data_IF_270205498419
#
_entry.id   IF_270205498419
#
_cell.length_a   1.000
_cell.length_b   1.000
_cell.length_c   1.000
_cell.angle_alpha   90.00
_cell.angle_beta   90.00
_cell.angle_gamma   90.00
#
_symmetry.space_group_name_H-M   'P 1'
#
loop_
_entity.id
_entity.type
_entity.pdbx_description
1 polymer ?
#
# COMPACT_ATOMS: atom_id res chain seq x y z
N UNK A 1 20.85 0.12 -17.36
CA UNK A 1 20.17 -0.35 -17.28
C UNK A 1 19.32 -0.63 -16.79
N UNK A 2 17.84 -0.07 -16.98
CA UNK A 2 16.67 -0.71 -16.08
C UNK A 2 16.70 -2.20 -15.59
N UNK A 3 16.26 -2.54 -13.92
CA UNK A 3 16.68 -3.62 -13.26
C UNK A 3 15.16 -4.10 -12.88
N UNK A 4 14.39 -3.24 -13.22
CA UNK A 4 12.68 -3.26 -13.09
C UNK A 4 11.92 -2.94 -14.39
N UNK A 5 10.77 -3.38 -14.31
CA UNK A 5 10.23 -3.36 -15.72
C UNK A 5 8.42 -2.31 -15.35
N UNK A 6 8.01 -1.48 -16.19
CA UNK A 6 6.98 -0.32 -16.15
C UNK A 6 6.99 -0.24 -17.66
N UNK A 7 5.73 -0.98 -17.82
CA UNK A 7 4.75 -0.86 -18.66
C UNK A 7 4.45 0.72 -19.32
N UNK A 8 4.29 0.70 -20.70
CA UNK A 8 4.21 1.77 -21.60
C UNK A 8 3.24 2.79 -21.04
N UNK A 9 1.98 1.84 -20.56
CA UNK A 9 1.05 2.99 -20.00
C UNK A 9 1.33 3.42 -17.95
N UNK A 10 2.35 3.22 -17.90
CA UNK A 10 2.33 3.84 -16.75
C UNK A 10 3.07 4.66 -16.36
N UNK A 11 3.09 5.40 -15.27
CA UNK A 11 3.95 6.54 -15.03
C UNK A 11 4.64 6.34 -13.63
N UNK A 12 6.03 5.97 -13.84
CA UNK A 12 6.86 5.89 -12.50
C UNK A 12 7.79 6.66 -12.36
N UNK A 13 7.70 7.47 -11.45
CA UNK A 13 8.15 8.94 -11.38
C UNK A 13 9.40 9.19 -10.36
N UNK A 14 9.66 8.18 -9.53
CA UNK A 14 10.68 7.56 -8.46
C UNK A 14 11.44 6.79 -9.13
N UNK A 15 12.55 7.10 -8.69
CA UNK A 15 14.43 6.59 -9.00
C UNK A 15 14.22 5.16 -7.99
N UNK A 16 13.99 5.36 -6.75
CA UNK A 16 13.61 4.53 -5.70
C UNK A 16 13.34 2.94 -6.34
N UNK A 17 13.79 2.37 -6.89
CA UNK A 17 13.66 0.85 -7.44
C UNK A 17 13.87 -0.04 -7.02
N UNK A 18 13.81 -1.43 -6.77
CA UNK A 18 14.43 -2.78 -6.78
C UNK A 18 14.41 -3.26 -8.06
N UNK A 19 15.23 -4.26 -7.88
CA UNK A 19 15.56 -5.17 -8.89
C UNK A 19 13.94 -5.79 -9.25
N UNK A 20 13.85 -6.51 -10.20
CA UNK A 20 12.85 -7.44 -10.21
C UNK A 20 11.48 -7.15 -10.59
N UNK A 21 11.28 -5.07 -9.86
CA UNK A 21 9.53 -5.27 -9.61
C UNK A 21 8.99 -4.76 -11.05
N UNK A 22 8.10 -5.21 -10.75
CA UNK A 22 6.58 -5.01 -12.04
C UNK A 22 5.38 -3.87 -12.01
N UNK A 23 5.84 -2.85 -12.86
CA UNK A 23 4.73 -1.70 -12.70
C UNK A 23 3.76 -2.03 -14.25
N UNK A 24 2.60 -2.42 -14.28
CA UNK A 24 1.47 -2.76 -14.83
C UNK A 24 0.82 -0.84 -15.77
N UNK A 25 -0.63 -1.30 -16.40
CA UNK A 25 -0.70 -0.46 -17.07
C UNK A 25 -1.66 0.47 -16.02
N UNK A 26 -1.59 2.06 -16.29
CA UNK A 26 -1.93 2.80 -15.68
C UNK A 26 -1.80 2.64 -13.82
N UNK A 27 -0.19 1.99 -13.82
CA UNK A 27 0.34 2.69 -12.59
C UNK A 27 1.37 4.06 -12.33
N UNK A 28 0.64 4.94 -11.46
CA UNK A 28 1.41 5.86 -11.26
C UNK A 28 2.32 5.93 -10.08
N UNK A 29 3.47 6.36 -10.06
CA UNK A 29 3.97 6.17 -8.80
C UNK A 29 5.30 7.56 -8.76
N UNK A 30 4.63 8.44 -7.64
CA UNK A 30 5.27 9.82 -7.34
C UNK A 30 6.69 9.78 -7.10
N UNK A 31 7.69 11.08 -7.48
CA UNK A 31 8.66 11.28 -7.20
C UNK A 31 9.70 10.01 -6.05
N UNK A 32 9.09 10.38 -4.72
CA UNK A 32 9.95 10.19 -3.90
C UNK A 32 9.45 8.83 -3.23
N UNK A 33 8.69 8.34 -3.68
CA UNK A 33 8.07 6.91 -3.03
C UNK A 33 9.59 5.77 -3.27
N UNK A 34 9.19 5.05 -2.60
CA UNK A 34 10.11 3.84 -2.06
C UNK A 34 9.90 2.38 -2.19
N UNK A 35 10.64 1.59 -3.42
CA UNK A 35 10.01 0.73 -3.41
C UNK A 35 11.11 -0.25 -3.41
N UNK A 36 10.69 -1.55 -2.61
CA UNK A 36 11.97 -2.83 -2.96
C UNK A 36 11.70 -3.49 -3.94
N UNK A 37 12.44 -4.90 -3.82
CA UNK A 37 12.99 -5.93 -4.99
C UNK A 37 11.56 -6.36 -4.97
N UNK A 38 11.74 -7.34 -6.35
CA UNK A 38 10.94 -8.41 -6.39
C UNK A 38 8.83 -7.79 -6.62
N UNK A 39 8.64 -6.19 -6.10
CA UNK A 39 7.20 -6.31 -6.17
C UNK A 39 6.26 -6.56 -7.59
N UNK A 40 5.14 -6.87 -6.93
CA UNK A 40 4.16 -6.82 -8.04
C UNK A 40 3.25 -5.71 -8.22
N UNK A 41 3.19 -4.44 -8.66
CA UNK A 41 2.04 -3.55 -8.68
C UNK A 41 1.39 -3.38 -9.87
N UNK A 42 0.06 -3.45 -9.25
CA UNK A 42 -0.70 -4.16 -10.52
C UNK A 42 -1.44 -2.58 -10.97
N UNK A 43 -2.04 -3.10 -12.08
CA UNK A 43 -3.05 -1.56 -13.02
C UNK A 43 -3.74 -1.21 -11.95
N UNK A 44 -3.82 0.44 -12.49
CA UNK A 44 -4.45 1.05 -11.29
C UNK A 44 -4.00 1.48 -10.32
N UNK A 45 -3.11 1.39 -9.88
CA UNK A 45 -2.34 1.63 -8.37
C UNK A 45 -1.86 2.71 -8.48
N UNK A 46 -1.76 3.65 -7.63
CA UNK A 46 -1.53 4.78 -6.83
C UNK A 46 -1.07 5.13 -6.12
N UNK A 47 0.86 5.64 -5.52
CA UNK A 47 1.51 5.44 -4.81
C UNK A 47 2.08 7.01 -4.76
N UNK A 48 1.68 7.87 -3.62
CA UNK A 48 2.25 8.85 -3.29
C UNK A 48 3.58 9.22 -2.82
N UNK A 49 4.29 10.13 -2.16
CA UNK A 49 5.46 10.54 -2.46
C UNK A 49 6.01 9.85 -0.68
N UNK A 50 5.68 10.15 0.13
CA UNK A 50 5.34 9.52 1.63
C UNK A 50 5.44 8.38 1.63
N UNK A 51 6.05 7.23 0.76
CA UNK A 51 5.12 6.06 0.76
C UNK A 51 6.59 4.74 0.62
N UNK A 52 6.89 3.94 1.56
CA UNK A 52 7.86 2.68 1.80
C UNK A 52 7.08 1.35 1.87
N UNK A 53 7.76 0.98 0.23
CA UNK A 53 6.98 -0.26 0.15
C UNK A 53 7.97 -1.67 0.00
N UNK A 54 8.30 -2.26 0.81
CA UNK A 54 9.44 -3.58 1.13
C UNK A 54 9.38 -4.13 0.12
N UNK A 55 10.08 -5.50 0.02
CA UNK A 55 10.31 -6.28 -1.32
C UNK A 55 9.51 -7.59 -0.81
N UNK A 56 9.01 -7.99 -2.17
CA UNK A 56 8.39 -9.18 -2.70
C UNK A 56 6.82 -8.88 -2.12
N UNK A 57 6.45 -7.97 -2.37
CA UNK A 57 4.73 -7.12 -2.04
C UNK A 57 4.11 -6.98 -3.48
N UNK A 58 2.95 -7.51 -3.02
CA UNK A 58 1.75 -7.56 -4.12
C UNK A 58 0.88 -6.78 -3.80
N UNK A 59 0.84 -5.85 -4.77
CA UNK A 59 -0.47 -5.16 -4.77
C UNK A 59 -1.47 -5.21 -5.59
N UNK A 60 -3.05 -5.43 -5.45
CA UNK A 60 -3.62 -6.04 -6.73
C UNK A 60 -4.13 -4.50 -6.92
N UNK A 61 -4.76 -4.93 -8.03
CA UNK A 61 -5.46 -3.36 -8.92
C UNK A 61 -6.53 -2.16 -8.20
N UNK A 62 -6.15 -1.25 -8.30
CA UNK A 62 -7.03 -0.51 -8.31
C UNK A 62 -6.97 0.06 -6.30
N UNK A 63 -5.54 -0.45 -5.83
CA UNK A 63 -5.17 0.64 -4.82
C UNK A 63 -4.53 1.87 -5.02
N UNK A 64 -4.95 2.68 -4.06
CA UNK A 64 -4.25 4.04 -3.92
C UNK A 64 -3.96 4.35 -2.38
N UNK A 65 -2.30 4.35 -2.32
CA UNK A 65 -1.35 4.64 -1.35
C UNK A 65 -0.99 5.61 -1.15
N UNK A 66 -1.67 6.37 0.39
CA UNK A 66 -1.35 7.60 0.38
C UNK A 66 -0.30 7.95 1.17
N UNK A 67 0.50 9.06 1.35
CA UNK A 67 1.33 9.74 2.36
C UNK A 67 1.47 9.24 4.10
N UNK A 68 2.38 8.71 4.34
CA UNK A 68 1.94 8.32 5.60
C UNK A 68 2.17 6.75 5.34
N UNK A 69 1.81 5.83 4.31
CA UNK A 69 1.82 4.39 4.27
C UNK A 69 3.02 4.39 4.34
N UNK A 70 3.45 2.71 4.77
CA UNK A 70 4.49 2.10 4.62
C UNK A 70 3.89 0.83 4.98
N UNK A 71 4.73 -0.24 3.52
CA UNK A 71 4.02 -1.73 3.95
C UNK A 71 5.42 -2.33 3.87
N UNK A 72 5.35 -2.89 4.81
CA UNK A 72 6.71 -4.13 5.17
C UNK A 72 6.93 -5.80 3.76
N UNK A 73 7.71 -5.98 4.25
CA UNK A 73 8.30 -7.20 3.22
C UNK A 73 7.22 -8.21 3.09
N UNK A 74 6.80 -9.04 1.97
CA UNK A 74 6.25 -10.26 1.70
C UNK A 74 4.65 -9.94 1.99
N UNK A 75 4.26 -8.66 1.79
CA UNK A 75 2.30 -8.09 2.07
C UNK A 75 2.03 -8.50 1.48
N UNK A 76 0.51 -8.81 0.92
CA UNK A 76 -0.31 -9.01 -0.14
C UNK A 76 -1.34 -7.89 0.06
N UNK A 77 -1.78 -6.85 -0.57
CA UNK A 77 -2.78 -6.24 -0.60
C UNK A 77 -3.41 -6.65 -1.47
N UNK A 78 -5.31 -6.90 -1.04
CA UNK A 78 -5.84 -7.64 -2.21
C UNK A 78 -6.75 -6.48 -3.16
N UNK A 79 -7.42 -6.48 -4.18
CA UNK A 79 -7.58 -5.71 -5.23
C UNK A 79 -8.87 -4.69 -4.32
N UNK A 80 -8.77 -3.32 -4.64
CA UNK A 80 -9.74 -2.47 -4.45
C UNK A 80 -9.91 -2.18 -2.65
N UNK A 81 -8.97 -2.55 -2.23
CA UNK A 81 -8.36 -1.88 -0.34
C UNK A 81 -8.10 -0.91 -0.46
N UNK A 82 -8.81 -0.23 0.22
CA UNK A 82 -8.99 1.82 0.50
C UNK A 82 -8.13 1.64 2.45
N UNK A 83 -7.18 2.49 1.98
CA UNK A 83 -6.53 3.06 2.65
C UNK A 83 -7.02 4.36 3.19
N UNK A 84 -6.66 4.99 4.08
CA UNK A 84 -7.45 6.08 4.48
C UNK A 84 -6.15 7.28 4.94
N UNK A 85 -5.43 8.33 5.37
CA UNK A 85 -4.37 8.56 6.08
C UNK A 85 -5.44 10.70 6.57
N UNK A 86 -6.62 10.41 6.42
CA UNK A 86 -6.70 11.60 7.43
C UNK A 86 -8.20 11.21 8.31
N UNK A 87 -7.81 11.31 9.32
CA UNK A 87 -9.33 10.68 10.41
C UNK A 87 -10.26 11.54 10.14
N UNK A 88 -10.01 12.78 9.87
CA UNK A 88 -11.48 13.85 9.25
C UNK A 88 -11.32 14.71 8.85
N UNK A 89 -11.30 14.34 7.20
CA UNK A 89 -11.44 15.04 6.19
C UNK A 89 -12.41 16.07 5.89
N UNK A 90 -11.85 16.84 5.31
CA UNK A 90 -12.56 18.62 5.07
C UNK A 90 -11.74 18.64 3.77
N UNK A 91 -12.76 19.38 3.10
CA UNK A 91 -12.11 19.90 1.58
C UNK A 91 -10.95 21.31 1.86
N UNK A 92 -10.02 20.95 1.13
CA UNK A 92 -9.26 22.23 1.09
C UNK A 92 -8.58 22.36 2.54
N UNK A 93 -8.61 21.56 3.94
CA UNK A 93 -8.82 21.59 5.03
C UNK A 93 -7.16 20.23 5.24
N UNK A 94 -6.17 20.33 5.60
CA UNK A 94 -4.90 19.62 5.36
C UNK A 94 -4.48 19.40 7.16
N UNK A 95 -4.59 18.42 7.10
CA UNK A 95 -3.56 17.64 8.29
C UNK A 95 -1.91 18.53 8.35
N UNK A 96 -1.72 18.91 9.70
CA UNK A 96 -0.24 19.30 9.57
C UNK A 96 0.61 17.80 9.28
N UNK A 97 0.35 16.95 9.53
CA UNK A 97 0.90 16.08 9.41
C UNK A 97 -0.17 14.57 9.07
N UNK A 98 0.10 13.51 8.24
CA UNK A 98 -0.75 12.43 8.17
C UNK A 98 -0.21 11.64 9.03
N UNK A 99 -0.98 11.06 9.78
CA UNK A 99 -0.61 9.96 10.45
C UNK A 99 -0.20 8.38 10.20
N UNK A 100 0.67 8.00 10.46
CA UNK A 100 1.49 6.35 10.24
C UNK A 100 1.00 5.25 10.11
N UNK A 101 0.66 4.66 9.17
CA UNK A 101 -0.17 3.39 8.49
C UNK A 101 0.58 2.36 8.52
N UNK A 102 1.38 1.36 9.32
CA UNK A 102 2.18 0.18 8.94
C UNK A 102 1.95 -0.75 8.74
N UNK A 103 1.83 -1.71 7.60
CA UNK A 103 1.48 -3.25 7.17
C UNK A 103 2.82 -4.21 7.67
N UNK A 104 2.61 -4.65 8.56
CA UNK A 104 4.17 -5.31 8.78
C UNK A 104 4.23 -6.75 8.15
N UNK A 105 5.03 -7.08 8.15
CA UNK A 105 5.94 -8.22 7.28
C UNK A 105 5.03 -9.33 7.25
N UNK A 106 4.65 -10.05 6.08
CA UNK A 106 4.19 -11.02 5.78
C UNK A 106 2.28 -11.11 5.91
N UNK A 107 1.86 -9.91 6.19
CA UNK A 107 0.53 -9.47 6.50
C UNK A 107 -0.04 -9.66 5.04
N UNK A 108 -1.55 -10.05 4.95
CA UNK A 108 -2.14 -10.20 3.77
C UNK A 108 -4.07 -8.97 4.12
N UNK A 109 -4.26 -8.51 3.12
CA UNK A 109 -5.16 -7.56 3.35
C UNK A 109 -6.36 -8.31 1.91
N UNK A 110 -7.06 -8.83 2.41
CA UNK A 110 -8.22 -9.20 1.47
C UNK A 110 -8.99 -8.44 0.65
N UNK A 111 -9.56 -8.74 -0.33
CA UNK A 111 -10.26 -7.46 -1.10
C UNK A 111 -11.53 -6.58 -0.66
N UNK A 112 -11.11 -5.56 -1.32
CA UNK A 112 -12.11 -4.20 -0.46
C UNK A 112 -12.13 -4.46 0.93
N UNK A 113 -11.11 -4.41 1.80
CA UNK A 113 -11.12 -4.54 2.93
C UNK A 113 -10.73 -2.80 3.18
N UNK A 114 -11.29 -1.97 4.01
CA UNK A 114 -11.07 -0.42 4.41
C UNK A 114 -10.06 -0.68 5.69
N UNK A 115 -8.83 0.61 5.43
CA UNK A 115 -7.91 -0.03 6.52
C UNK A 115 -8.18 1.72 7.13
N UNK A 116 -8.20 2.30 8.43
CA UNK A 116 -8.60 3.36 8.87
C UNK A 116 -6.73 3.80 9.11
N UNK A 117 -6.90 5.47 9.35
CA UNK A 117 -5.48 6.23 9.43
C UNK A 117 -4.55 6.06 10.66
N UNK A 118 -3.59 5.46 10.86
CA UNK A 118 -3.05 5.33 12.20
C UNK A 118 -2.66 3.87 12.60
N UNK A 119 -3.27 2.72 11.96
CA UNK A 119 -3.26 1.97 12.05
C UNK A 119 -1.78 0.86 12.15
N UNK A 120 -1.58 0.02 13.23
CA UNK A 120 -0.80 -1.05 12.40
C UNK A 120 -1.67 -2.46 12.40
N UNK A 121 -1.57 -3.24 11.22
CA UNK A 121 -1.56 -4.38 11.00
C UNK A 121 -0.12 -5.15 11.03
N UNK A 122 -0.19 -6.00 12.41
CA UNK A 122 0.56 -6.76 12.59
C UNK A 122 0.99 -8.09 12.05
N UNK A 123 2.70 -8.72 12.16
CA UNK A 123 2.85 -9.56 11.15
C UNK A 123 2.41 -10.99 11.15
N UNK A 124 2.05 -10.81 9.32
CA UNK A 124 1.65 -12.43 9.45
C UNK A 124 0.06 -12.07 10.07
N UNK A 125 -0.48 -11.42 9.86
CA UNK A 125 -2.37 -10.88 10.28
C UNK A 125 -2.76 -11.21 8.59
N UNK A 126 -4.21 -11.88 8.80
CA UNK A 126 -4.92 -11.45 7.93
C UNK A 126 -6.33 -10.98 7.95
N UNK A 127 -6.17 -10.24 6.83
CA UNK A 127 -7.61 -9.08 7.34
C UNK A 127 -8.33 -9.65 6.14
N UNK A 128 -9.75 -10.21 6.48
CA UNK A 128 -10.91 -10.67 5.50
C UNK A 128 -11.10 -9.59 4.78
N UNK A 129 -11.56 -10.48 3.48
CA UNK A 129 -12.50 -8.96 2.54
C UNK A 129 -13.53 -8.76 3.07
N UNK A 130 -13.39 -7.00 2.94
CA UNK A 130 -14.63 -6.55 3.02
C UNK A 130 -14.49 -5.91 4.73
N UNK A 131 -13.66 -6.23 5.23
CA UNK A 131 -13.53 -5.52 6.79
C UNK A 131 -13.33 -3.91 6.25
N UNK A 132 -13.71 -3.48 7.96
CA UNK A 132 -12.88 -2.05 8.10
C UNK A 132 -12.29 -2.54 9.65
N UNK A 133 -11.31 -2.17 9.38
CA UNK A 133 -10.62 -2.13 10.21
C UNK A 133 -9.83 -0.92 10.73
N UNK A 134 -10.52 -0.94 12.34
CA UNK A 134 -10.71 0.94 13.09
C UNK A 134 -9.45 0.59 14.32
N UNK A 135 -8.80 0.03 14.27
CA UNK A 135 -7.76 -0.43 15.21
C UNK A 135 -6.49 -1.53 14.81
N UNK A 136 -5.36 -1.23 15.38
CA UNK A 136 -4.49 -1.89 15.73
C UNK A 136 -4.85 -3.83 15.46
N UNK A 137 -4.43 -4.32 14.81
CA UNK A 137 -4.58 -5.70 14.33
C UNK A 137 -3.07 -6.48 14.95
N UNK A 138 -3.62 -7.28 16.13
CA UNK A 138 -1.95 -8.05 16.66
C UNK A 138 -1.81 -8.62 15.41
N UNK A 139 -0.07 -9.26 15.87
CA UNK A 139 -0.03 -10.70 14.45
C UNK A 139 -0.03 -11.99 14.54
N UNK A 140 0.10 -12.14 13.69
CA UNK A 140 -0.27 -13.56 13.38
C UNK A 140 -2.11 -14.26 13.71
N UNK A 141 -3.05 -13.03 13.96
CA UNK A 141 -4.81 -13.24 13.73
C UNK A 141 -5.31 -13.14 12.78
N UNK A 142 -6.21 -13.56 12.20
CA UNK A 142 -7.22 -13.52 11.36
C UNK A 142 -8.32 -12.16 12.07
N UNK A 143 -8.69 -11.15 11.24
CA UNK A 143 -9.53 -10.17 11.45
C UNK A 143 -10.58 -10.07 10.63
N UNK A 144 -11.85 -9.92 10.49
CA UNK A 144 -12.90 -9.79 9.50
C UNK A 144 -13.35 -9.09 10.19
N UNK A 145 -14.92 -8.38 9.37
CA UNK A 145 -15.73 -7.58 9.57
C UNK A 145 -15.06 -6.09 10.03
N UNK A 146 -16.35 -5.46 10.99
CA UNK A 146 -16.18 -4.06 11.28
C UNK A 146 -15.77 -4.30 12.70
#
# INVERSE_FOLDING_TARGET
MMKYKVHSLADVQTKNVGENSMFWQFVIVLPKAIIGKNCNINCQVFIENDVIIGDNVTIKPGVQIWDGIEIKDNVFVGPNVTFTNDLVPRSKVYPEEFKKTVVQKGASIGANATILSGIEIGEYALIGAGSVVTKNVPPYTLWYGN
#
